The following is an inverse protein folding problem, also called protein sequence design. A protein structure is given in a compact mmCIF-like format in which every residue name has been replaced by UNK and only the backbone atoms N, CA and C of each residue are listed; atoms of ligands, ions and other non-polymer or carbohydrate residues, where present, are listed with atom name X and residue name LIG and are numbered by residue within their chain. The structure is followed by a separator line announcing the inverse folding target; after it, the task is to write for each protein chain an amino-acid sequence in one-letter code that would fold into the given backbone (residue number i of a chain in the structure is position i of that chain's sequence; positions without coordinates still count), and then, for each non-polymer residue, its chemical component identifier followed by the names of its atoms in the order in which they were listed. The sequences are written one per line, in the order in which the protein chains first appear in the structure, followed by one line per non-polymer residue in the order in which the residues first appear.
data_IF_711199177205
#
_entry.id   IF_711199177205
#
_cell.length_a   1.000
_cell.length_b   1.000
_cell.length_c   1.000
_cell.angle_alpha   90.00
_cell.angle_beta   90.00
_cell.angle_gamma   90.00
#
_symmetry.space_group_name_H-M   'P 1'
#
loop_
_entity.id
_entity.type
_entity.pdbx_description
1 polymer ?
#
# COMPACT_ATOMS: atom_id res chain seq x y z
N UNK A 1 -12.00 -5.58 4.38
CA UNK A 1 -10.47 -5.45 4.43
C UNK A 1 -10.10 -6.83 5.27
N UNK A 2 -10.50 -7.34 6.50
CA UNK A 2 -9.50 -8.20 7.19
C UNK A 2 -9.35 -9.97 6.39
N UNK A 3 -10.29 -10.34 5.34
CA UNK A 3 -10.67 -10.99 4.53
C UNK A 3 -9.49 -10.90 3.24
N UNK A 4 -8.93 -9.97 2.97
CA UNK A 4 -8.33 -9.79 1.59
C UNK A 4 -6.35 -10.03 2.53
N UNK A 5 -6.77 -9.20 3.58
CA UNK A 5 -5.08 -9.29 4.30
C UNK A 5 -4.97 -10.29 4.50
N UNK A 6 -5.96 -11.45 4.92
CA UNK A 6 -5.56 -12.87 5.51
C UNK A 6 -5.49 -13.68 4.07
N UNK A 7 -6.03 -13.18 3.21
CA UNK A 7 -5.53 -14.19 1.57
C UNK A 7 -4.43 -13.70 1.37
N UNK A 8 -3.55 -12.39 1.31
CA UNK A 8 -2.79 -11.84 0.68
C UNK A 8 -1.72 -12.65 1.29
N UNK A 9 -1.29 -12.95 2.46
CA UNK A 9 -0.85 -13.72 3.63
C UNK A 9 -0.62 -15.20 3.01
N UNK A 10 -1.77 -15.80 2.53
CA UNK A 10 -1.86 -17.09 2.15
C UNK A 10 -1.32 -17.62 0.65
N UNK A 11 -1.40 -16.08 0.17
CA UNK A 11 -0.98 -16.38 -1.47
C UNK A 11 0.05 -15.93 -1.33
N UNK A 12 1.15 -15.58 -0.15
CA UNK A 12 2.67 -15.05 0.04
C UNK A 12 3.13 -13.74 -0.35
N UNK A 13 2.28 -12.48 -0.84
CA UNK A 13 2.41 -11.40 -0.48
C UNK A 13 3.16 -11.02 0.21
N UNK A 14 4.44 -10.08 0.01
CA UNK A 14 5.53 -9.53 1.26
C UNK A 14 4.59 -8.02 1.50
N UNK A 15 3.52 -7.44 0.86
CA UNK A 15 3.13 -5.98 1.26
C UNK A 15 2.47 -5.36 0.48
N UNK A 16 1.17 -5.13 0.79
CA UNK A 16 -0.16 -4.21 0.25
C UNK A 16 0.41 -2.52 0.20
N UNK A 17 -0.24 -2.15 -0.78
CA UNK A 17 -0.77 -0.83 -0.37
C UNK A 17 -2.32 -0.34 -1.25
N UNK A 18 -2.36 0.94 -1.06
CA UNK A 18 -3.48 1.20 -1.03
C UNK A 18 -3.75 3.10 -1.66
N UNK A 19 -4.43 3.86 -1.63
CA UNK A 19 -4.79 5.03 -1.38
C UNK A 19 -6.31 5.39 -0.66
N UNK A 20 -6.32 6.10 0.12
CA UNK A 20 -7.72 6.11 0.73
C UNK A 20 -7.46 7.00 2.53
N UNK A 21 -8.42 6.96 2.81
CA UNK A 21 -8.67 7.67 4.46
C UNK A 21 -7.85 7.06 5.71
N UNK A 22 -6.81 7.85 6.27
CA UNK A 22 -5.99 7.21 7.02
C UNK A 22 -6.74 6.89 8.59
N UNK A 23 -7.58 7.51 8.64
CA UNK A 23 -8.67 6.97 10.06
C UNK A 23 -9.36 6.00 10.24
N UNK A 24 -9.78 5.35 8.53
CA UNK A 24 -10.50 4.58 8.20
C UNK A 24 -9.37 3.19 8.27
N UNK A 25 -8.28 3.36 7.32
CA UNK A 25 -7.38 2.38 7.18
C UNK A 25 -6.46 1.99 8.31
N UNK A 26 -5.95 2.69 9.58
CA UNK A 26 -5.78 2.55 10.44
C UNK A 26 -6.05 1.09 11.29
N UNK A 27 -6.93 0.92 11.19
CA UNK A 27 -7.62 -0.15 11.69
C UNK A 27 -7.35 -1.58 11.42
N UNK A 28 -6.59 -1.17 10.26
CA UNK A 28 -6.31 -2.74 9.46
C UNK A 28 -4.69 -2.78 9.63
N UNK A 29 -3.73 -1.82 10.58
CA UNK A 29 -2.57 -1.53 10.49
C UNK A 29 -1.54 -0.95 9.08
N UNK A 30 -2.39 -0.44 8.73
CA UNK A 30 -2.10 0.32 7.05
C UNK A 30 -1.35 2.06 7.77
N UNK A 31 -0.15 2.31 7.71
CA UNK A 31 0.58 3.33 7.45
C UNK A 31 0.86 4.07 6.85
N UNK A 32 1.02 5.38 6.46
CA UNK A 32 1.40 6.35 5.40
C UNK A 32 2.91 5.52 4.87
N UNK A 33 2.80 5.73 3.84
CA UNK A 33 3.99 5.04 2.89
C UNK A 33 5.00 5.83 2.93
N UNK A 34 6.46 5.20 2.91
CA UNK A 34 7.62 5.91 2.89
C UNK A 34 7.74 5.86 1.33
N UNK A 35 7.03 4.80 0.35
CA UNK A 35 8.05 4.13 -1.14
C UNK A 35 7.37 5.62 -1.87
N UNK A 36 7.96 5.60 -2.92
CA UNK A 36 7.70 6.76 -3.68
C UNK A 36 6.61 6.14 -4.57
N UNK A 37 5.36 6.67 -5.10
CA UNK A 37 4.43 6.53 -5.78
C UNK A 37 4.14 8.25 -7.27
N UNK A 38 3.49 7.42 -8.10
CA UNK A 38 2.76 8.44 -8.52
C UNK A 38 1.84 9.47 -8.07
N UNK A 39 1.36 9.50 -6.59
CA UNK A 39 0.69 10.30 -6.17
C UNK A 39 1.14 11.35 -5.07
N UNK A 40 2.93 11.48 -5.46
CA UNK A 40 3.50 12.00 -4.54
C UNK A 40 3.85 11.58 -3.03
N UNK A 41 4.34 12.70 -1.86
CA UNK A 41 4.14 12.46 -0.74
C UNK A 41 2.32 12.41 -0.29
N UNK A 42 1.85 11.93 0.57
CA UNK A 42 0.15 11.52 0.90
C UNK A 42 0.71 10.76 1.90
N UNK A 43 -0.07 10.99 3.39
CA UNK A 43 -1.03 10.54 4.01
C UNK A 43 -1.62 9.31 3.60
N UNK A 44 -2.50 9.60 2.43
CA UNK A 44 -3.42 8.73 2.38
C UNK A 44 -3.19 8.02 1.31
N UNK A 45 -1.45 8.01 0.68
CA UNK A 45 -1.09 6.84 -0.03
C UNK A 45 -0.61 5.76 1.16
N UNK A 46 -0.93 4.58 1.43
CA UNK A 46 -0.39 3.88 2.70
C UNK A 46 -0.23 2.39 2.46
N UNK A 47 0.69 1.71 3.05
CA UNK A 47 1.18 0.58 3.33
C UNK A 47 1.05 -0.23 4.67
N UNK A 48 0.95 -1.80 4.21
CA UNK A 48 0.50 -2.67 5.27
C UNK A 48 2.04 -3.90 4.99
N UNK A 49 3.03 -3.98 5.78
CA UNK A 49 3.89 -4.91 5.43
C UNK A 49 2.85 -6.20 6.07
N UNK A 50 3.38 -7.41 5.28
CA UNK A 50 2.72 -8.78 5.73
C UNK A 50 4.00 -9.46 6.05
N UNK A 51 5.26 -8.95 5.40
CA UNK A 51 6.23 -9.93 5.83
C UNK A 51 7.16 -8.79 6.25
N UNK A 52 7.31 -8.94 7.87
CA UNK A 52 8.33 -7.69 8.53
C UNK A 52 9.44 -7.25 7.50
N UNK A 53 9.80 -5.81 7.49
CA UNK A 53 11.21 -5.01 7.08
C UNK A 53 10.93 -5.71 5.85
N UNK A 54 9.85 -6.15 5.01
CA UNK A 54 10.17 -5.99 3.55
C UNK A 54 10.28 -5.00 2.67
N UNK A 55 10.01 -3.52 3.09
CA UNK A 55 10.00 -2.22 2.72
C UNK A 55 11.43 -1.09 3.00
N UNK A 56 11.75 -2.06 3.93
CA UNK A 56 12.80 -0.87 4.87
C UNK A 56 13.96 -0.84 3.78
N UNK A 57 13.97 0.53 3.86
CA UNK A 57 15.85 0.61 3.10
C UNK A 57 15.66 1.01 1.24
N UNK A 58 14.69 0.33 0.98
CA UNK A 58 13.95 0.36 -0.57
C UNK A 58 14.33 2.04 -1.02
N UNK A 59 14.78 2.29 -2.12
CA UNK A 59 14.65 3.57 -2.57
C UNK A 59 14.13 3.12 -3.96
N UNK A 60 12.94 2.64 -3.69
CA UNK A 60 12.13 2.32 -5.47
C UNK A 60 10.78 3.19 -5.11
N UNK A 61 10.49 2.90 -6.89
CA UNK A 61 8.58 3.69 -6.83
C UNK A 61 7.89 2.26 -7.13
N UNK A 62 6.54 2.77 -6.40
CA UNK A 62 5.40 1.76 -7.14
C UNK A 62 4.96 2.04 -8.79
N UNK A 63 4.98 1.46 -9.30
CA UNK A 63 4.12 1.27 -10.65
C UNK A 63 3.28 0.48 -10.18
N UNK A 64 1.66 1.29 -10.57
CA UNK A 64 0.50 0.59 -10.71
C UNK A 64 0.19 0.40 -11.77
N UNK A 65 -0.99 -0.92 -11.88
CA UNK A 65 -1.77 -1.69 -13.42
C UNK A 65 -1.98 -0.35 -13.80
N UNK A 66 -1.77 -0.34 -15.01
CA UNK A 66 -2.32 0.75 -15.94
C UNK A 66 -3.83 0.87 -16.16
N UNK A 67 -4.86 0.29 -15.57
CA UNK A 67 -6.02 0.60 -15.18
C UNK A 67 -6.15 1.73 -13.87
N UNK A 68 -5.30 1.73 -13.15
CA UNK A 68 -5.16 2.89 -12.64
C UNK A 68 -4.36 4.09 -12.34
N UNK A 69 -3.73 4.16 -14.11
CA UNK A 69 -3.64 5.44 -15.04
C UNK A 69 -4.73 6.22 -15.44
N UNK A 70 -5.44 5.59 -15.36
CA UNK A 70 -6.98 6.08 -16.24
C UNK A 70 -7.94 6.78 -15.66
N UNK A 71 -7.91 7.18 -14.93
CA UNK A 71 -8.50 8.33 -14.08
C UNK A 71 -8.22 9.94 -14.28
N UNK A 72 -8.51 10.74 -15.30
CA UNK A 72 -8.73 12.18 -15.60
C UNK A 72 -9.59 12.44 -13.75
N UNK A 73 -9.95 12.26 -12.90
CA UNK A 73 -10.24 13.43 -11.42
C UNK A 73 -10.11 14.79 -11.76
#
# INVERSE_FOLDING_TARGET
MQAVIEKSKKEGLDALFLLGDPNYYKKFGFVASAVKSAYGPSEYFQELELKANCLESLNVHVHLAPAFIRLEL
#
